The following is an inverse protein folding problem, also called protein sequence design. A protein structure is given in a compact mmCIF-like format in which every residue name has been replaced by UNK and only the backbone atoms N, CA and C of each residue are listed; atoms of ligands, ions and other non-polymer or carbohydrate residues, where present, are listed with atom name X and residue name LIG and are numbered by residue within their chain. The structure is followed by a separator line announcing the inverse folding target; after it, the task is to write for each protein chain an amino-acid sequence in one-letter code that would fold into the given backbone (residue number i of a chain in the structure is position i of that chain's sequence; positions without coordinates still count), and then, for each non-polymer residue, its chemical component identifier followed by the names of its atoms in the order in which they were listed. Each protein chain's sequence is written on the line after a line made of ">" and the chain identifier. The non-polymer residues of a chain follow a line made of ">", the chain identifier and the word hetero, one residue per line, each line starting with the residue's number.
data_IF_022828954334
#
_entry.id   IF_022828954334
#
_cell.length_a   1.000
_cell.length_b   1.000
_cell.length_c   1.000
_cell.angle_alpha   90.00
_cell.angle_beta   90.00
_cell.angle_gamma   90.00
#
_symmetry.space_group_name_H-M   'P 1'
#
loop_
_entity.id
_entity.type
_entity.pdbx_description
1 polymer ?
#
# COMPACT_ATOMS: atom_id res chain seq x y z
N UNK A 1 14.80 17.56 -12.47
CA UNK A 1 14.95 16.24 -12.93
C UNK A 1 14.93 15.28 -11.77
N UNK A 2 14.28 14.03 -11.24
CA UNK A 2 14.67 13.00 -10.42
C UNK A 2 15.33 12.79 -10.32
N UNK A 3 16.39 12.64 -9.32
CA UNK A 3 18.06 12.20 -9.21
C UNK A 3 17.32 10.89 -8.94
N UNK A 4 18.85 9.93 -9.36
CA UNK A 4 18.90 8.22 -8.85
C UNK A 4 18.59 7.84 -7.48
N UNK A 5 19.14 8.99 -6.94
CA UNK A 5 18.91 8.65 -4.92
C UNK A 5 17.77 8.92 -4.45
N UNK A 6 17.16 10.06 -5.20
CA UNK A 6 15.50 10.16 -4.74
C UNK A 6 14.75 8.51 -5.29
N UNK A 7 14.98 8.25 -6.58
CA UNK A 7 14.00 7.16 -7.14
C UNK A 7 14.19 5.71 -6.25
N UNK A 8 15.23 5.70 -5.45
CA UNK A 8 16.39 4.54 -4.76
C UNK A 8 15.04 4.58 -3.19
N UNK A 9 15.39 5.64 -3.04
CA UNK A 9 14.52 6.11 -1.09
C UNK A 9 13.46 6.31 -1.62
N UNK A 10 12.81 6.28 -2.41
CA UNK A 10 11.19 6.33 -2.39
C UNK A 10 10.82 5.01 -3.13
N UNK A 11 11.62 4.09 -3.99
CA UNK A 11 10.88 2.79 -4.21
C UNK A 11 11.12 2.16 -2.28
N UNK A 12 12.23 2.48 -1.97
CA UNK A 12 12.34 1.46 -0.82
C UNK A 12 11.46 2.08 0.58
N UNK A 13 10.95 3.23 0.65
CA UNK A 13 9.67 3.66 1.43
C UNK A 13 8.50 3.27 0.97
N UNK A 14 8.09 2.93 -0.49
CA UNK A 14 6.59 2.60 -0.71
C UNK A 14 6.56 0.91 -0.67
N UNK A 15 7.77 0.73 -0.66
CA UNK A 15 8.12 -1.24 -0.62
C UNK A 15 7.48 -1.28 1.01
N UNK A 16 8.04 -0.92 2.26
CA UNK A 16 7.78 -0.45 3.07
C UNK A 16 6.17 -0.71 3.11
N UNK A 17 5.59 0.32 2.78
CA UNK A 17 4.61 1.24 2.80
C UNK A 17 3.33 -0.06 2.46
N UNK A 18 4.19 -0.75 1.33
CA UNK A 18 3.10 -1.80 0.40
C UNK A 18 2.81 -3.13 1.56
N UNK A 19 3.77 -3.95 2.35
CA UNK A 19 3.92 -4.67 2.87
C UNK A 19 3.64 -4.25 4.53
N UNK A 20 3.56 -2.79 4.93
CA UNK A 20 2.73 -2.85 5.96
C UNK A 20 1.17 -2.89 5.82
N UNK A 21 1.10 -1.82 5.10
CA UNK A 21 -0.98 -2.03 4.42
C UNK A 21 -1.18 -3.37 4.24
N UNK A 22 -0.60 -3.91 3.63
CA UNK A 22 -1.17 -5.46 3.02
C UNK A 22 -1.26 -6.08 4.65
N UNK A 23 -0.59 -6.01 5.59
CA UNK A 23 -0.66 -7.12 6.80
C UNK A 23 -1.66 -6.35 7.78
N UNK A 24 -1.76 -4.68 7.44
CA UNK A 24 -3.17 -4.49 8.36
C UNK A 24 -4.66 -5.08 7.57
N UNK A 25 -4.46 -4.70 6.26
CA UNK A 25 -5.20 -5.63 5.38
C UNK A 25 -5.75 -7.06 5.79
N UNK A 26 -4.42 -7.54 5.99
CA UNK A 26 -5.19 -9.11 6.35
C UNK A 26 -5.41 -9.51 7.44
N UNK A 27 -5.34 -8.81 8.91
CA UNK A 27 -5.19 -9.01 9.62
C UNK A 27 -7.08 -8.14 10.06
N UNK A 28 -7.35 -7.07 9.69
CA UNK A 28 -8.43 -7.03 9.39
C UNK A 28 -9.59 -7.85 8.75
N UNK A 29 -9.20 -8.33 7.82
CA UNK A 29 -9.93 -9.12 6.92
C UNK A 29 -10.14 -10.37 8.01
N UNK A 30 -9.04 -10.95 9.03
CA UNK A 30 -9.34 -11.87 9.95
C UNK A 30 -10.49 -11.50 10.81
N UNK A 31 -10.67 -10.18 11.71
CA UNK A 31 -11.08 -9.81 12.64
C UNK A 31 -12.45 -9.65 11.82
N UNK A 32 -12.85 -9.02 10.64
CA UNK A 32 -14.24 -8.38 10.66
C UNK A 32 -14.80 -9.12 10.88
N UNK A 33 -15.03 -10.27 10.54
CA UNK A 33 -16.32 -11.88 10.21
C UNK A 33 -16.53 -11.75 11.89
N UNK A 34 -15.55 -11.62 12.71
CA UNK A 34 -16.14 -11.94 14.23
C UNK A 34 -16.70 -11.04 15.25
N UNK A 35 -17.02 -9.41 14.70
CA UNK A 35 -17.71 -8.68 14.84
C UNK A 35 -19.11 -8.84 15.16
N UNK A 36 -19.63 -8.08 15.59
CA UNK A 36 -20.89 -8.45 15.98
C UNK A 36 -21.53 -7.39 14.75
N UNK A 37 -22.87 -7.99 14.28
CA UNK A 37 -24.00 -7.66 13.25
C UNK A 37 -23.66 -6.37 12.41
N UNK A 38 -24.04 -5.17 13.58
CA UNK A 38 -23.73 -3.80 12.67
C UNK A 38 -22.28 -3.23 12.82
N UNK A 39 -21.23 -3.48 13.88
CA UNK A 39 -20.10 -3.33 13.66
C UNK A 39 -19.26 -4.00 12.53
N UNK A 40 -19.59 -5.29 12.32
CA UNK A 40 -18.84 -6.01 11.16
C UNK A 40 -19.61 -5.39 9.59
N UNK A 41 -21.05 -4.96 9.72
CA UNK A 41 -21.19 -4.32 8.03
C UNK A 41 -20.11 -3.07 8.17
N UNK A 42 -20.76 -1.88 9.10
CA UNK A 42 -19.46 -0.77 9.59
C UNK A 42 -18.19 -1.04 8.93
N UNK A 43 -17.55 -1.96 9.36
CA UNK A 43 -16.11 -1.92 9.00
C UNK A 43 -15.74 -2.48 7.46
N UNK A 44 -16.65 -3.46 7.33
CA UNK A 44 -17.23 -3.67 5.99
C UNK A 44 -16.93 -2.88 4.69
N UNK A 45 -17.91 -1.69 5.06
CA UNK A 45 -18.59 -0.55 3.82
C UNK A 45 -16.96 0.51 4.22
N UNK A 46 -16.68 0.71 5.16
CA UNK A 46 -15.63 2.14 5.42
C UNK A 46 -14.20 1.74 5.59
N UNK A 47 -13.93 0.71 6.34
CA UNK A 47 -12.82 0.54 6.60
C UNK A 47 -11.85 -0.42 5.62
N UNK A 48 -12.55 -1.72 4.99
CA UNK A 48 -11.87 -2.53 4.22
C UNK A 48 -11.59 -1.83 3.07
N UNK A 49 -12.69 -0.80 2.36
CA UNK A 49 -12.54 -0.21 1.22
C UNK A 49 -10.73 0.97 1.28
N UNK A 50 -11.08 1.73 2.23
CA UNK A 50 -10.37 2.81 2.81
C UNK A 50 -8.93 2.11 2.82
N UNK A 51 -8.60 0.81 3.47
CA UNK A 51 -7.29 0.10 3.26
C UNK A 51 -7.04 -0.40 2.08
N UNK A 52 -7.84 -0.78 1.75
CA UNK A 52 -7.64 -1.67 0.05
C UNK A 52 -7.42 -0.54 -1.02
N UNK A 53 -7.94 0.57 -0.77
CA UNK A 53 -7.65 1.81 -1.47
C UNK A 53 -5.76 2.59 -1.15
N UNK A 54 -5.65 2.44 0.16
CA UNK A 54 -4.22 2.98 0.11
C UNK A 54 -3.07 1.93 -0.28
N UNK A 55 -3.53 0.20 0.19
CA UNK A 55 -3.04 -0.62 -0.78
C UNK A 55 -2.06 -0.51 -1.94
N UNK A 56 -3.61 -0.04 -3.13
CA UNK A 56 -3.26 -0.06 -4.17
C UNK A 56 -2.35 1.38 -4.96
N UNK A 57 -2.57 2.57 -4.15
CA UNK A 57 -2.21 3.70 -4.20
C UNK A 57 -0.37 3.73 -3.90
N UNK A 58 -0.11 2.99 -2.84
CA UNK A 58 0.97 2.76 -2.78
C UNK A 58 1.39 1.98 -3.56
N UNK A 59 1.47 0.80 -3.65
CA UNK A 59 1.34 0.00 -5.02
C UNK A 59 1.47 0.80 -6.32
N UNK A 60 0.86 1.30 -6.65
CA UNK A 60 0.91 2.38 -7.93
C UNK A 60 2.33 3.45 -7.88
N UNK A 61 2.42 3.99 -6.79
CA UNK A 61 3.83 4.51 -6.44
C UNK A 61 4.84 3.80 -5.89
N UNK A 62 5.07 2.63 -5.91
CA UNK A 62 6.01 1.71 -5.98
C UNK A 62 6.62 1.30 -7.65
N UNK A 63 5.62 1.36 -8.19
CA UNK A 63 5.60 1.21 -9.21
C UNK A 63 5.81 2.26 -10.22
N UNK A 64 5.92 3.26 -9.95
CA UNK A 64 6.38 4.54 -10.50
C UNK A 64 7.70 4.60 -9.72
N UNK A 65 8.20 4.65 -8.75
CA UNK A 65 9.43 4.63 -8.38
C UNK A 65 10.38 3.63 -8.93
N UNK A 66 9.91 2.54 -8.83
CA UNK A 66 10.62 1.28 -9.20
C UNK A 66 11.27 1.33 -11.45
N UNK A 67 10.18 1.51 -11.52
CA UNK A 67 10.29 2.25 -13.38
C UNK A 67 11.23 3.32 -13.16
N UNK A 68 11.50 4.49 -12.37
CA UNK A 68 12.39 5.76 -12.37
C UNK A 68 13.55 4.72 -12.34
N UNK A 69 13.81 4.49 -11.23
CA UNK A 69 14.87 4.07 -10.40
C UNK A 69 15.79 2.69 -11.98
N UNK A 70 14.97 2.27 -12.31
CA UNK A 70 15.38 1.26 -13.58
C UNK A 70 15.68 2.14 -14.81
N UNK A 71 15.10 3.25 -14.81
CA UNK A 71 15.39 4.27 -16.36
C UNK A 71 16.95 5.09 -15.94
N UNK A 72 16.76 5.07 -14.63
CA UNK A 72 18.33 6.11 -14.18
C UNK A 72 19.70 5.37 -13.90
N UNK A 73 19.17 4.09 -13.48
CA UNK A 73 20.68 3.27 -13.78
C UNK A 73 20.78 3.13 -14.94
N UNK A 74 19.83 2.80 -16.27
CA UNK A 74 20.25 2.50 -17.28
C UNK A 74 21.44 3.79 -18.04
N UNK A 75 20.86 5.03 -17.42
CA UNK A 75 21.96 6.34 -17.87
C UNK A 75 22.90 6.39 -17.30
#
# INVERSE_FOLDING_TARGET
>A
MQSLEDARHWAAVYRHLVVLEQHLFDVLAKMIPNMPGEAQREAEQTNLPVIASQVERFRHRLDYWSNRQRELEKL
#
